data_IF_553083000978
#
_entry.id   IF_553083000978
#
_cell.length_a   1.000
_cell.length_b   1.000
_cell.length_c   1.000
_cell.angle_alpha   90.00
_cell.angle_beta   90.00
_cell.angle_gamma   90.00
#
_symmetry.space_group_name_H-M   'P 1'
#
loop_
_entity.id
_entity.type
_entity.pdbx_description
1 polymer ?
#
# COMPACT_ATOMS: atom_id res chain seq x y z
N UNK A 1 13.62 -4.45 10.88
CA UNK A 1 12.56 -3.86 10.65
C UNK A 1 11.96 -4.19 9.45
N UNK A 2 10.12 -4.24 9.69
CA UNK A 2 9.66 -4.36 8.09
C UNK A 2 9.30 -2.80 7.75
N UNK A 3 9.87 -3.07 6.55
CA UNK A 3 9.81 -1.73 6.06
C UNK A 3 9.08 -1.53 5.16
N UNK A 4 8.25 -0.03 4.60
CA UNK A 4 6.74 0.20 3.95
C UNK A 4 7.38 -0.24 2.39
N UNK A 5 6.69 -0.51 1.40
CA UNK A 5 7.27 -0.51 0.27
C UNK A 5 7.92 0.52 -0.49
N UNK A 6 9.22 0.72 -1.11
CA UNK A 6 9.24 1.57 -2.28
C UNK A 6 9.08 1.36 -3.55
N UNK A 7 9.40 1.80 -4.74
CA UNK A 7 9.22 1.10 -5.98
C UNK A 7 10.34 -0.54 -6.41
N UNK A 8 11.08 -0.59 -5.99
CA UNK A 8 12.27 -1.65 -6.13
C UNK A 8 11.93 -2.85 -5.39
N UNK A 9 11.28 -2.25 -4.03
CA UNK A 9 10.85 -3.53 -3.15
C UNK A 9 9.23 -4.01 -3.39
N UNK A 10 8.29 -2.88 -3.79
CA UNK A 10 7.35 -3.73 -4.49
C UNK A 10 7.34 -4.29 -5.92
N UNK A 11 8.51 -3.84 -6.76
CA UNK A 11 9.06 -4.60 -7.86
C UNK A 11 9.14 -5.95 -8.00
N UNK A 12 10.18 -5.99 -6.64
CA UNK A 12 10.76 -7.39 -6.33
C UNK A 12 9.83 -8.75 -5.42
N UNK A 13 9.03 -7.79 -4.35
CA UNK A 13 7.56 -8.54 -3.79
C UNK A 13 6.87 -9.20 -4.89
N UNK A 14 6.58 -8.18 -5.70
CA UNK A 14 5.37 -8.62 -7.42
C UNK A 14 5.98 -10.06 -8.06
N UNK A 15 6.94 -9.83 -8.19
CA UNK A 15 8.22 -10.74 -8.73
C UNK A 15 7.95 -12.39 -8.11
N UNK A 16 8.76 -11.93 -6.72
CA UNK A 16 8.95 -13.07 -6.04
C UNK A 16 7.23 -14.01 -5.84
N UNK A 17 6.26 -13.10 -5.82
CA UNK A 17 5.19 -13.95 -5.29
C UNK A 17 4.44 -13.78 -6.63
N UNK A 18 3.90 -13.36 -7.46
CA UNK A 18 3.38 -13.35 -8.82
C UNK A 18 3.70 -13.51 -9.86
N UNK A 19 5.12 -13.46 -9.84
CA UNK A 19 5.78 -13.70 -11.50
C UNK A 19 5.99 -11.89 -12.09
N UNK A 20 5.49 -11.07 -11.32
CA UNK A 20 5.29 -9.75 -12.42
C UNK A 20 6.37 -9.27 -12.57
N UNK A 21 6.93 -8.66 -13.64
CA UNK A 21 8.02 -8.26 -14.49
C UNK A 21 7.74 -7.21 -14.01
N UNK A 22 9.29 -6.76 -13.81
CA UNK A 22 9.28 -4.68 -13.61
C UNK A 22 8.88 -4.03 -14.50
N UNK A 23 9.03 -3.79 -15.25
CA UNK A 23 7.81 -2.60 -16.33
C UNK A 23 6.43 -3.18 -15.99
N UNK A 24 5.38 -4.14 -16.13
CA UNK A 24 4.40 -4.68 -16.03
C UNK A 24 4.42 -4.44 -14.45
N UNK A 25 4.79 -4.43 -13.33
CA UNK A 25 4.46 -3.75 -11.86
C UNK A 25 4.27 -2.33 -11.91
N UNK A 26 5.53 -1.31 -13.25
CA UNK A 26 5.55 0.05 -13.33
C UNK A 26 4.21 0.36 -13.45
N UNK A 27 3.81 -0.40 -14.94
CA UNK A 27 2.34 -0.25 -15.24
C UNK A 27 1.19 -0.36 -14.39
N UNK A 28 0.86 -1.26 -13.74
CA UNK A 28 -0.10 -1.60 -12.73
C UNK A 28 0.25 -0.30 -11.34
N UNK A 29 1.37 -0.08 -11.21
CA UNK A 29 1.10 1.10 -10.10
C UNK A 29 0.78 2.48 -10.75
N UNK A 30 1.13 2.91 -11.69
CA UNK A 30 0.79 3.68 -12.15
C UNK A 30 -0.68 4.12 -12.61
N UNK A 31 -1.37 3.09 -13.14
CA UNK A 31 -2.74 2.86 -12.97
C UNK A 31 -3.52 2.93 -11.82
N UNK A 32 -3.29 2.68 -10.87
CA UNK A 32 -3.36 2.65 -9.33
C UNK A 32 -3.25 3.90 -9.17
N UNK A 33 -2.15 4.96 -9.01
CA UNK A 33 -1.76 6.05 -8.78
C UNK A 33 -3.14 6.83 -9.75
N UNK A 34 -2.98 6.92 -10.68
CA UNK A 34 -3.84 7.59 -11.44
C UNK A 34 -5.38 7.64 -11.32
N UNK A 35 -5.84 6.47 -11.01
CA UNK A 35 -6.78 6.24 -10.33
C UNK A 35 -7.06 6.76 -8.96
N UNK A 36 -6.00 7.18 -8.50
CA UNK A 36 -5.60 7.43 -7.03
C UNK A 36 -6.15 6.38 -5.76
N UNK A 37 -5.86 5.43 -6.16
CA UNK A 37 -5.70 4.32 -4.89
C UNK A 37 -4.48 4.15 -4.07
N UNK A 38 -3.53 5.16 -4.60
CA UNK A 38 -1.90 4.85 -4.32
C UNK A 38 -1.31 6.28 -3.77
N UNK A 39 -0.44 6.47 -3.09
CA UNK A 39 0.08 7.37 -3.54
C UNK A 39 1.31 7.44 -4.73
N UNK A 40 2.29 8.52 -5.20
CA UNK A 40 3.32 8.47 -6.30
C UNK A 40 4.20 7.29 -6.01
N UNK A 41 3.96 6.18 -6.69
CA UNK A 41 4.61 5.18 -6.87
C UNK A 41 6.36 5.24 -7.24
N UNK A 42 6.59 6.14 -7.51
CA UNK A 42 8.10 6.69 -7.99
C UNK A 42 9.00 6.96 -6.96
N UNK A 43 8.85 6.65 -5.98
CA UNK A 43 9.35 6.50 -4.21
C UNK A 43 10.83 5.57 -3.75
N UNK A 44 11.94 6.22 -3.75
CA UNK A 44 12.64 5.29 -2.74
C UNK A 44 12.63 5.33 -1.49
N UNK A 45 11.93 6.03 -0.83
CA UNK A 45 11.20 5.93 0.60
C UNK A 45 10.94 4.75 0.79
N UNK A 46 10.84 3.96 1.82
CA UNK A 46 10.52 3.51 3.27
C UNK A 46 9.44 3.84 4.15
N UNK A 47 9.88 4.93 4.40
CA UNK A 47 9.20 5.34 5.69
C UNK A 47 7.20 5.74 5.68
N UNK A 48 6.74 6.22 6.59
CA UNK A 48 5.66 6.56 6.61
C UNK A 48 6.08 8.25 6.87
N UNK A 49 5.18 9.09 6.16
CA UNK A 49 5.46 10.34 6.02
C UNK A 49 4.89 10.80 7.86
N UNK A 50 5.45 12.09 8.16
CA UNK A 50 5.03 12.79 9.52
C UNK A 50 4.02 13.37 8.88
N UNK A 51 3.70 14.15 7.95
CA UNK A 51 2.49 14.70 7.81
C UNK A 51 0.92 14.02 7.45
N UNK A 52 1.19 12.53 7.80
CA UNK A 52 0.22 11.45 7.50
C UNK A 52 -0.58 10.57 8.82
N UNK A 53 0.35 11.06 10.12
CA UNK A 53 0.55 11.03 11.34
C UNK A 53 -0.84 11.02 12.19
N UNK A 54 -1.81 12.50 11.81
CA UNK A 54 -2.87 12.64 12.25
C UNK A 54 -4.05 11.92 11.42
N UNK A 55 -3.54 11.39 10.26
CA UNK A 55 -4.58 11.08 9.52
C UNK A 55 -4.53 9.78 9.20
N UNK A 56 -3.92 9.04 10.14
CA UNK A 56 -3.74 7.71 10.49
C UNK A 56 -4.95 6.48 10.19
N UNK A 57 -5.90 6.77 11.54
CA UNK A 57 -7.15 6.34 11.45
C UNK A 57 -8.21 6.20 10.54
N UNK A 58 -8.00 7.52 10.18
CA UNK A 58 -8.69 7.96 8.46
C UNK A 58 -8.36 6.23 7.57
N UNK A 59 -6.87 6.77 7.35
CA UNK A 59 -6.95 6.04 6.33
C UNK A 59 -6.90 4.85 6.47
N UNK A 60 -6.56 4.41 7.65
CA UNK A 60 -6.62 2.90 8.11
C UNK A 60 -8.21 2.32 8.14
N UNK A 61 -8.99 2.86 8.09
CA UNK A 61 -10.59 2.85 7.74
C UNK A 61 -10.31 2.58 6.40
N UNK A 62 -10.23 3.28 5.22
CA UNK A 62 -10.55 3.88 4.13
C UNK A 62 -9.77 2.27 3.39
N UNK A 63 -8.76 1.61 4.25
CA UNK A 63 -8.13 0.38 3.38
C UNK A 63 -8.95 -0.62 3.90
N UNK A 64 -9.12 -0.28 5.02
CA UNK A 64 -10.12 -1.83 5.69
C UNK A 64 -11.35 -1.96 4.96
N UNK A 65 -11.59 -0.72 4.80
CA UNK A 65 -13.31 -0.39 3.74
C UNK A 65 -13.32 -0.93 2.30
N UNK A 66 -12.23 -1.13 1.73
CA UNK A 66 -11.92 -0.80 -0.02
C UNK A 66 -11.15 -2.70 0.55
N UNK A 67 -10.93 -3.18 1.12
CA UNK A 67 -10.81 -4.48 1.16
C UNK A 67 -11.39 -5.39 1.74
N UNK A 68 -12.53 -4.86 2.47
CA UNK A 68 -13.54 -5.71 3.54
C UNK A 68 -14.57 -7.22 2.82
N UNK A 69 -14.63 -7.17 1.55
CA UNK A 69 -15.07 -8.40 0.84
C UNK A 69 -13.99 -8.72 0.23
N UNK A 70 -12.62 -8.92 0.41
CA UNK A 70 -11.93 -10.09 0.11
C UNK A 70 -11.61 -11.16 0.78
N UNK A 71 -11.78 -12.56 0.01
CA UNK A 71 -11.96 -13.72 0.69
C UNK A 71 -10.77 -14.09 2.02
N UNK A 72 -9.81 -13.17 1.66
CA UNK A 72 -8.44 -13.69 3.01
C UNK A 72 -8.38 -12.48 3.56
N UNK A 73 -8.68 -11.99 4.95
CA UNK A 73 -8.67 -11.15 5.57
C UNK A 73 -7.65 -11.70 7.14
N UNK A 74 -7.22 -12.94 7.23
CA UNK A 74 -6.58 -13.35 7.70
C UNK A 74 -5.10 -12.18 8.41
N UNK A 75 -4.88 -10.67 7.21
CA UNK A 75 -3.50 -10.27 7.89
C UNK A 75 -4.38 -8.61 9.00
N UNK A 76 -5.67 -8.60 8.68
CA UNK A 76 -6.42 -7.44 9.42
C UNK A 76 -6.27 -7.14 10.98
N UNK A 77 -5.85 -8.70 11.81
CA UNK A 77 -5.70 -8.43 13.34
C UNK A 77 -4.35 -8.02 13.76
N UNK A 78 -3.13 -8.02 12.36
CA UNK A 78 -1.72 -7.63 13.21
C UNK A 78 -1.65 -6.46 13.34
N UNK A 79 -2.22 -5.42 13.41
CA UNK A 79 -1.97 -4.09 13.14
C UNK A 79 -1.25 -3.79 14.63
N UNK A 80 -0.16 -3.44 14.58
CA UNK A 80 0.97 -3.15 15.66
C UNK A 80 0.01 -1.45 16.10
N UNK A 81 0.43 -1.27 17.32
CA UNK A 81 0.43 -0.37 18.05
C UNK A 81 0.65 0.97 17.26
N UNK A 82 0.49 2.71 17.14
CA UNK A 82 0.64 3.46 16.58
C UNK A 82 1.74 4.38 17.06
N UNK A 83 2.31 3.88 17.99
CA UNK A 83 3.53 4.20 18.41
C UNK A 83 4.68 3.92 17.87
N UNK A 84 4.59 3.07 16.79
CA UNK A 84 5.69 2.82 16.03
C UNK A 84 6.04 3.76 14.55
N UNK A 85 4.78 4.38 14.48
CA UNK A 85 4.34 5.10 13.17
C UNK A 85 5.85 6.38 12.46
N UNK A 86 6.41 6.88 13.83
CA UNK A 86 7.16 7.88 13.54
C UNK A 86 8.46 7.72 13.79
N UNK A 87 8.99 7.87 12.40
CA UNK A 87 10.78 7.42 12.29
C UNK A 87 10.87 8.55 11.10
N UNK A 88 10.38 8.98 10.30
CA UNK A 88 10.49 9.71 9.26
C UNK A 88 11.02 10.99 9.18
N UNK A 89 12.17 11.95 9.13
CA UNK A 89 12.11 13.71 9.24
C UNK A 89 11.94 14.27 7.94
N UNK A 90 11.55 13.34 6.86
CA UNK A 90 11.44 13.58 5.61
C UNK A 90 9.67 13.60 5.49
N UNK A 91 9.35 14.65 3.92
CA UNK A 91 7.93 14.76 3.51
C UNK A 91 7.80 14.18 2.43
N UNK A 92 9.04 12.77 2.05
CA UNK A 92 9.09 11.61 1.41
C UNK A 92 8.25 10.39 1.61
N UNK A 93 7.43 9.65 1.30
CA UNK A 93 6.89 8.94 1.57
C UNK A 93 7.33 7.58 1.07
N UNK A 94 6.07 6.63 1.35
CA UNK A 94 6.75 5.04 0.32
C UNK A 94 5.21 5.23 -0.02
N UNK A 95 5.25 3.92 -0.87
CA UNK A 95 3.75 3.61 -1.38
C UNK A 95 3.28 3.64 -0.76
N UNK A 96 2.07 3.92 -0.37
CA UNK A 96 1.42 4.01 0.29
C UNK A 96 -0.32 3.79 -0.12
N UNK A 97 -1.21 2.86 0.71
CA UNK A 97 -2.96 3.00 -0.08
C UNK A 97 -3.22 4.91 0.27
N UNK A 98 -4.34 5.32 -0.24
CA UNK A 98 -5.00 6.60 -0.62
C UNK A 98 -6.30 6.50 0.68
N UNK A 99 -6.67 7.07 0.81
CA UNK A 99 -8.30 7.30 1.57
C UNK A 99 -9.65 7.43 0.52
N UNK A 100 -8.95 6.71 -0.91
CA UNK A 100 -10.11 6.99 -1.47
C UNK A 100 -10.57 5.81 -1.57
N UNK A 101 -11.90 5.64 -1.37
CA UNK A 101 -12.61 4.36 -1.09
C UNK A 101 -13.57 4.07 -2.50
N UNK A 102 -13.05 3.13 -2.72
CA UNK A 102 -13.20 2.26 -4.12
C UNK A 102 -13.94 0.83 -3.87
N UNK A 103 -14.80 0.22 -4.98
CA UNK A 103 -15.00 -1.27 -4.34
C UNK A 103 -13.79 -2.05 -5.07
N UNK A 104 -12.93 -2.73 -4.53
CA UNK A 104 -11.58 -3.21 -5.03
C UNK A 104 -12.19 -4.63 -6.34
N UNK A 105 -13.49 -4.96 -6.31
CA UNK A 105 -14.06 -5.57 -7.19
C UNK A 105 -14.07 -5.40 -8.48
N UNK A 106 -14.03 -3.99 -8.55
CA UNK A 106 -13.71 -3.13 -9.98
C UNK A 106 -12.29 -3.34 -10.46
N UNK A 107 -11.16 -3.77 -9.76
CA UNK A 107 -9.78 -3.38 -10.09
C UNK A 107 -9.56 -5.00 -11.09
N UNK A 108 -9.12 -4.51 -12.08
CA UNK A 108 -8.26 -5.67 -12.84
C UNK A 108 -7.75 -6.75 -11.92
N UNK A 109 -7.65 -7.99 -12.24
CA UNK A 109 -6.68 -9.07 -11.57
C UNK A 109 -5.95 -8.60 -10.90
N UNK A 110 -4.82 -8.45 -11.92
CA UNK A 110 -3.33 -7.99 -11.89
C UNK A 110 -3.06 -6.31 -10.97
N UNK A 111 -4.27 -5.59 -11.21
CA UNK A 111 -4.08 -4.47 -10.14
C UNK A 111 -4.72 -4.59 -8.94
N UNK A 112 -5.62 -5.37 -8.35
CA UNK A 112 -6.12 -5.82 -7.24
C UNK A 112 -5.07 -6.64 -6.32
N UNK A 113 -4.35 -7.54 -7.19
CA UNK A 113 -2.99 -8.64 -6.28
C UNK A 113 -2.20 -7.28 -6.34
N UNK A 114 -2.08 -6.50 -7.11
CA UNK A 114 -0.93 -5.23 -6.02
C UNK A 114 -1.46 -4.23 -5.34
N UNK A 115 -2.78 -3.89 -5.12
CA UNK A 115 -2.90 -2.80 -4.51
C UNK A 115 -3.56 -3.64 -3.30
N UNK A 116 -3.76 -5.33 -2.81
CA UNK A 116 -3.68 -5.95 -1.93
C UNK A 116 -2.42 -6.13 -1.06
N UNK A 117 -1.22 -6.11 -2.12
CA UNK A 117 0.46 -5.96 -1.50
C UNK A 117 0.43 -5.01 -0.93
N UNK A 118 0.43 -3.72 -1.25
CA UNK A 118 0.39 -2.68 -0.55
C UNK A 118 -0.51 -2.27 0.72
N UNK A 119 -1.70 -2.92 0.60
CA UNK A 119 -2.36 -2.68 2.05
C UNK A 119 -2.32 -3.47 2.87
N UNK A 120 -1.63 -4.75 2.92
CA UNK A 120 -1.22 -6.12 3.41
C UNK A 120 0.05 -5.28 4.05
N UNK A 121 1.26 -4.70 2.97
CA UNK A 121 2.39 -4.23 3.60
C UNK A 121 1.95 -2.96 4.59
N UNK A 122 1.27 -2.50 4.16
CA UNK A 122 1.01 -1.23 5.29
C UNK A 122 0.23 -1.60 6.49
N UNK A 123 -1.07 -2.08 6.16
CA UNK A 123 -1.48 -2.93 7.85
C UNK A 123 -0.98 -3.25 8.85
N UNK A 124 -0.02 -4.37 8.34
CA UNK A 124 0.97 -4.91 9.23
C UNK A 124 2.23 -4.62 9.25
N UNK A 125 2.53 -2.74 8.65
CA UNK A 125 4.10 -2.21 9.67
C UNK A 125 3.47 -1.73 11.04
#
# INVERSE_FOLDING_TARGET
MKELFNLPELQKYMYHNYGFRVRHSMELADSLYEMGAITDPRTSQSNYPLAFVDKYLELLNAVKTNIENEEDLSFLNKGKALDMVISGKSDEHAILPTKKLFNINDLKHDEKMMYIAIAKNFLEY
#
